data_IF_796410875964
#
_entry.id   IF_796410875964
#
_cell.length_a   1.000
_cell.length_b   1.000
_cell.length_c   1.000
_cell.angle_alpha   90.00
_cell.angle_beta   90.00
_cell.angle_gamma   90.00
#
_symmetry.space_group_name_H-M   'P 1'
#
loop_
_entity.id
_entity.type
_entity.pdbx_description
1 polymer ?
#
# COMPACT_ATOMS: atom_id res chain seq x y z
N UNK A 1 4.93 3.68 -17.96
CA UNK A 1 3.75 4.66 -18.00
C UNK A 1 2.30 4.55 -18.29
N UNK A 2 2.17 3.28 -18.52
CA UNK A 2 0.52 2.92 -18.26
C UNK A 2 0.12 3.16 -17.18
N UNK A 3 0.30 2.27 -16.07
CA UNK A 3 0.74 2.64 -14.05
C UNK A 3 0.12 3.81 -14.22
N UNK A 4 1.73 4.77 -13.95
CA UNK A 4 0.93 5.99 -13.69
C UNK A 4 -0.49 7.05 -14.66
N UNK A 5 -0.48 6.62 -15.83
CA UNK A 5 -1.51 7.42 -16.13
C UNK A 5 -2.76 6.67 -15.53
N UNK A 6 -2.99 5.31 -15.36
CA UNK A 6 -4.30 4.57 -14.99
C UNK A 6 -4.59 5.06 -13.69
N UNK A 7 -3.18 5.43 -12.41
CA UNK A 7 -3.16 5.60 -11.52
C UNK A 7 -4.46 7.66 -11.31
N UNK A 8 -3.39 8.13 -12.05
CA UNK A 8 -3.72 9.44 -12.11
C UNK A 8 -5.19 9.41 -12.31
N UNK A 9 -5.81 8.77 -13.65
CA UNK A 9 -6.86 8.50 -14.27
C UNK A 9 -7.96 8.39 -13.22
N UNK A 10 -7.42 7.61 -12.82
CA UNK A 10 -8.17 6.75 -11.03
C UNK A 10 -8.76 8.13 -10.00
N UNK A 11 -8.03 8.63 -10.20
CA UNK A 11 -7.74 9.86 -8.91
C UNK A 11 -9.20 10.77 -9.73
N UNK A 12 -9.62 10.56 -11.02
CA UNK A 12 -10.69 11.52 -11.08
C UNK A 12 -11.75 11.13 -10.16
N UNK A 13 -12.19 9.88 -9.57
CA UNK A 13 -12.90 9.50 -8.91
C UNK A 13 -12.66 9.35 -7.69
N UNK A 14 -11.94 8.06 -7.36
CA UNK A 14 -11.08 7.99 -6.11
C UNK A 14 -10.21 8.89 -5.60
N UNK A 15 -10.57 10.15 -4.59
CA UNK A 15 -9.97 11.27 -4.06
C UNK A 15 -10.58 12.55 -4.51
N UNK A 16 -11.05 12.59 -5.88
CA UNK A 16 -11.17 13.71 -5.99
C UNK A 16 -12.49 13.79 -5.85
N UNK A 17 -13.35 12.96 -5.92
CA UNK A 17 -15.16 12.87 -5.48
C UNK A 17 -15.28 12.09 -4.87
N UNK A 18 -14.84 10.58 -4.61
CA UNK A 18 -14.92 9.77 -3.70
C UNK A 18 -14.08 10.18 -2.52
N UNK A 19 -13.79 10.60 -1.21
CA UNK A 19 -12.99 10.51 -0.64
C UNK A 19 -13.09 10.49 1.02
N UNK A 20 -12.27 10.12 1.95
CA UNK A 20 -12.23 10.17 3.58
C UNK A 20 -13.19 11.48 3.73
N UNK A 21 -13.63 11.41 4.40
CA UNK A 21 -14.45 12.81 5.21
C UNK A 21 -13.64 13.83 5.95
N UNK A 22 -11.95 13.15 6.35
CA UNK A 22 -11.60 14.50 6.55
C UNK A 22 -11.03 15.48 5.97
N UNK A 23 -10.97 14.98 4.68
CA UNK A 23 -10.97 15.66 3.61
C UNK A 23 -12.01 16.96 2.89
N UNK A 24 -13.11 17.01 3.83
CA UNK A 24 -14.49 17.39 3.51
C UNK A 24 -14.73 18.71 4.36
N UNK A 25 -14.50 19.81 4.21
CA UNK A 25 -14.23 20.51 2.80
C UNK A 25 -12.44 20.05 3.31
N UNK A 26 -11.47 20.44 2.05
CA UNK A 26 -10.83 20.87 1.73
C UNK A 26 -10.00 22.06 2.32
N UNK A 27 -8.95 22.08 3.28
CA UNK A 27 -8.13 22.89 4.05
C UNK A 27 -7.18 22.90 3.85
N UNK A 28 -6.42 23.99 2.52
CA UNK A 28 -5.20 23.80 2.34
C UNK A 28 -4.09 24.11 3.21
N UNK A 29 -4.33 25.26 4.12
CA UNK A 29 -3.45 25.75 5.03
C UNK A 29 -2.86 24.86 6.43
N UNK A 30 -3.52 23.73 6.31
CA UNK A 30 -3.11 22.73 7.07
C UNK A 30 -2.86 21.37 6.75
N UNK A 31 -2.06 20.68 7.25
CA UNK A 31 -1.61 19.05 6.94
C UNK A 31 -3.13 18.24 7.41
N UNK A 32 -3.85 17.70 6.99
CA UNK A 32 -4.87 16.62 7.11
C UNK A 32 -4.66 15.60 7.66
N UNK A 33 -5.05 15.01 8.54
CA UNK A 33 -4.50 13.54 8.93
C UNK A 33 -5.91 13.17 8.71
N UNK A 34 -5.59 11.94 8.22
CA UNK A 34 -6.53 10.68 7.87
C UNK A 34 -5.76 9.16 7.80
N UNK A 35 -6.63 8.48 8.58
CA UNK A 35 -6.28 7.00 8.28
C UNK A 35 -6.65 6.74 7.31
N UNK A 36 -7.44 6.94 6.03
CA UNK A 36 -8.37 6.93 5.05
C UNK A 36 -7.07 6.65 3.73
N UNK A 37 -6.09 7.45 3.81
CA UNK A 37 -4.70 7.16 2.30
C UNK A 37 -4.76 5.92 2.27
N UNK A 38 -4.49 4.92 3.01
CA UNK A 38 -4.51 3.62 1.96
C UNK A 38 -5.75 3.29 1.27
N UNK A 39 -6.78 3.54 1.38
CA UNK A 39 -7.91 3.74 0.82
C UNK A 39 -7.83 4.52 -0.56
N UNK A 40 -7.95 5.93 -0.32
CA UNK A 40 -7.56 6.65 -1.38
C UNK A 40 -6.55 6.33 -2.37
N UNK A 41 -4.90 5.66 -1.95
CA UNK A 41 -3.95 5.87 -2.55
C UNK A 41 -3.75 4.35 -3.18
N UNK A 42 -3.82 3.64 -2.09
CA UNK A 42 -3.54 2.15 -1.84
C UNK A 42 -4.22 1.21 -3.05
N UNK A 43 -5.72 1.51 -2.91
CA UNK A 43 -6.82 0.70 -3.97
C UNK A 43 -6.75 1.87 -5.17
N UNK A 44 -5.82 2.70 -5.61
CA UNK A 44 -5.76 3.15 -6.76
C UNK A 44 -4.41 2.84 -7.25
N UNK A 45 -3.73 2.35 -6.69
CA UNK A 45 -2.53 1.60 -6.53
C UNK A 45 -2.23 0.42 -7.24
N UNK A 46 -3.00 -0.82 -6.44
CA UNK A 46 -3.51 -1.71 -6.82
C UNK A 46 -4.37 -1.57 -8.34
N UNK A 47 -5.25 -1.46 -8.62
CA UNK A 47 -6.23 -0.93 -9.61
C UNK A 47 -5.05 -0.68 -10.57
N UNK A 48 -4.20 0.27 -10.59
CA UNK A 48 -3.41 0.44 -11.79
C UNK A 48 -2.46 -0.39 -11.88
N UNK A 49 -2.44 -1.37 -11.45
CA UNK A 49 -1.19 -2.50 -11.74
C UNK A 49 -2.61 -3.77 -12.75
N UNK A 50 -3.50 -3.52 -11.96
CA UNK A 50 -4.64 -4.80 -12.52
C UNK A 50 -5.48 -3.84 -13.89
N UNK A 51 -5.82 -2.34 -14.25
CA UNK A 51 -6.33 -2.13 -14.81
C UNK A 51 -5.59 -2.39 -16.61
N UNK A 52 -4.35 -2.16 -16.98
CA UNK A 52 -3.63 -2.10 -18.22
C UNK A 52 -4.08 -3.65 -18.39
N UNK A 53 -3.90 -4.83 -17.66
CA UNK A 53 -4.15 -6.03 -18.18
C UNK A 53 -5.70 -6.16 -18.05
N UNK A 54 -6.51 -5.90 -17.70
CA UNK A 54 -8.17 -5.83 -18.02
C UNK A 54 -8.28 -4.88 -19.04
N UNK A 55 -7.44 -3.74 -19.72
CA UNK A 55 -8.44 -3.22 -20.35
C UNK A 55 -7.03 -3.92 -22.18
N UNK A 56 -6.70 -5.05 -21.60
CA UNK A 56 -5.76 -5.88 -23.23
C UNK A 56 -4.57 -5.25 -23.37
N UNK A 57 -4.06 -4.26 -22.52
CA UNK A 57 -3.05 -3.56 -22.77
C UNK A 57 -1.24 -3.98 -22.19
N UNK A 58 -1.63 -4.96 -21.24
CA UNK A 58 -0.86 -5.81 -20.76
C UNK A 58 -0.93 -7.34 -20.45
N UNK A 59 -0.13 -8.10 -20.52
CA UNK A 59 -0.34 -9.48 -20.50
C UNK A 59 -0.44 -10.27 -19.10
N UNK A 60 -1.04 -11.56 -18.99
CA UNK A 60 -0.87 -12.21 -17.61
C UNK A 60 0.85 -12.35 -17.14
N UNK A 61 2.09 -12.34 -17.66
CA UNK A 61 3.09 -12.21 -17.38
C UNK A 61 3.82 -10.98 -16.86
N UNK A 62 3.43 -9.87 -17.57
CA UNK A 62 3.65 -8.50 -16.85
C UNK A 62 2.74 -7.85 -15.86
N UNK A 63 1.22 -8.90 -16.00
CA UNK A 63 0.29 -8.40 -14.14
C UNK A 63 1.29 -8.89 -13.10
N UNK A 64 1.55 -10.35 -13.33
CA UNK A 64 2.66 -11.01 -12.10
C UNK A 64 3.72 -10.48 -11.73
N UNK A 65 4.77 -9.79 -12.58
CA UNK A 65 5.75 -9.17 -12.79
C UNK A 65 5.51 -8.34 -11.91
N UNK A 66 4.54 -7.38 -12.38
CA UNK A 66 4.06 -5.90 -11.74
C UNK A 66 3.89 -6.23 -10.26
N UNK A 67 2.84 -6.74 -10.07
CA UNK A 67 2.68 -7.91 -8.50
C UNK A 67 3.61 -8.05 -7.83
N UNK A 68 4.46 -8.65 -7.95
CA UNK A 68 6.02 -9.12 -7.47
C UNK A 68 6.58 -8.04 -7.20
N UNK A 69 6.68 -7.05 -7.90
CA UNK A 69 7.98 -5.58 -7.94
C UNK A 69 7.16 -4.99 -6.67
N UNK A 70 5.69 -5.05 -6.59
CA UNK A 70 4.80 -4.00 -6.04
C UNK A 70 5.32 -4.62 -3.91
N UNK A 71 4.93 -6.28 -4.29
CA UNK A 71 4.95 -6.63 -2.66
C UNK A 71 6.02 -7.37 -2.32
N UNK A 72 6.68 -7.87 -3.29
CA UNK A 72 8.05 -8.42 -2.24
C UNK A 72 8.90 -7.14 -1.59
N UNK A 73 8.93 -6.28 -1.96
CA UNK A 73 9.85 -5.41 -0.63
C UNK A 73 8.88 -5.32 0.46
N UNK A 74 7.24 -5.88 0.85
CA UNK A 74 6.73 -6.01 2.45
C UNK A 74 7.43 -6.73 2.79
N UNK A 75 7.47 -7.97 2.05
CA UNK A 75 8.00 -9.25 2.54
C UNK A 75 9.39 -9.22 3.36
N UNK A 76 10.42 -8.33 2.93
CA UNK A 76 11.22 -8.23 3.50
C UNK A 76 11.73 -6.63 4.19
N UNK A 77 10.73 -5.76 4.54
CA UNK A 77 10.55 -4.48 4.77
C UNK A 77 10.62 -4.94 6.85
N UNK A 78 11.71 -4.42 7.30
CA UNK A 78 11.55 -4.53 8.73
C UNK A 78 10.40 -3.89 9.49
N UNK A 79 10.18 -2.92 8.60
CA UNK A 79 9.22 -1.59 9.11
C UNK A 79 7.69 -2.28 9.23
N UNK A 80 7.00 -3.10 8.29
CA UNK A 80 6.37 -3.94 8.32
C UNK A 80 5.95 -4.57 9.75
N UNK A 81 6.89 -5.10 10.46
CA UNK A 81 6.53 -5.52 11.82
C UNK A 81 6.27 -4.17 12.90
N UNK A 82 6.53 -2.83 12.44
CA UNK A 82 6.49 -1.76 13.32
C UNK A 82 5.21 -0.85 13.20
N UNK A 83 5.15 -0.43 12.06
CA UNK A 83 3.85 0.32 11.72
C UNK A 83 3.02 -0.39 11.03
N UNK A 84 2.00 0.13 11.24
CA UNK A 84 0.78 -0.34 11.00
C UNK A 84 0.21 0.21 9.61
N UNK A 85 -0.85 0.01 9.09
CA UNK A 85 -1.04 0.78 7.51
C UNK A 85 -1.91 1.65 8.00
N UNK A 86 -2.80 1.54 8.96
CA UNK A 86 -3.73 3.03 9.85
C UNK A 86 -2.04 4.15 10.26
N UNK A 87 -1.69 3.39 10.64
CA UNK A 87 -0.22 4.94 11.16
C UNK A 87 0.43 5.21 10.36
N UNK A 88 0.59 4.33 9.02
CA UNK A 88 1.53 5.33 7.47
C UNK A 88 0.69 5.79 6.95
N UNK A 89 -0.78 5.88 6.83
CA UNK A 89 -1.87 6.73 6.46
C UNK A 89 -1.60 8.14 7.23
N UNK A 90 -1.95 7.96 8.58
CA UNK A 90 -1.93 8.76 9.54
C UNK A 90 -0.51 10.14 9.95
N UNK A 91 1.03 9.33 9.81
CA UNK A 91 1.94 10.00 9.84
C UNK A 91 2.28 10.19 8.79
N UNK A 92 1.90 10.51 7.38
CA UNK A 92 1.96 10.28 6.02
C UNK A 92 2.84 11.88 5.93
N UNK A 93 2.52 13.03 6.27
CA UNK A 93 3.28 14.16 6.67
C UNK A 93 4.57 14.32 7.06
N UNK A 94 4.49 13.90 8.42
CA UNK A 94 5.41 13.44 9.27
C UNK A 94 6.96 12.54 9.09
N UNK A 95 6.46 11.79 8.16
CA UNK A 95 7.49 10.50 7.90
C UNK A 95 7.63 9.81 6.67
N UNK A 96 6.40 9.30 5.64
CA UNK A 96 6.62 9.54 4.52
C UNK A 96 7.51 10.32 3.33
N UNK A 97 7.20 11.97 3.84
CA UNK A 97 7.04 13.26 2.82
C UNK A 97 8.51 13.76 4.13
N UNK A 98 8.76 13.53 4.95
CA UNK A 98 10.29 13.39 5.66
C UNK A 98 11.02 12.46 5.90
N UNK A 99 11.40 11.94 4.74
CA UNK A 99 11.72 10.66 4.98
C UNK A 99 13.39 10.93 5.55
N UNK A 100 13.63 9.76 6.84
CA UNK A 100 15.38 9.65 7.29
C UNK A 100 15.88 8.54 6.98
N UNK A 101 17.60 8.36 6.79
CA UNK A 101 18.11 7.39 7.15
C UNK A 101 17.47 6.18 7.33
N UNK A 102 16.79 5.96 8.57
CA UNK A 102 15.83 4.96 9.22
C UNK A 102 14.89 4.85 8.83
N UNK A 103 14.06 5.48 7.88
CA UNK A 103 12.83 5.17 7.55
C UNK A 103 12.33 4.21 6.69
N UNK A 104 13.56 3.54 5.83
CA UNK A 104 13.44 2.58 5.28
C UNK A 104 13.43 0.71 6.05
N UNK A 105 13.45 0.91 7.43
CA UNK A 105 13.48 -0.16 8.47
C UNK A 105 13.16 0.04 9.03
N UNK A 106 11.84 1.03 9.60
CA UNK A 106 10.98 1.35 10.53
C UNK A 106 10.24 2.09 9.93
N UNK A 107 9.25 2.19 8.67
CA UNK A 107 8.18 2.54 7.82
C UNK A 107 7.73 1.87 7.13
N UNK A 108 6.46 1.70 6.69
CA UNK A 108 5.68 0.79 5.64
C UNK A 108 5.00 2.52 4.77
N UNK A 109 5.05 1.63 3.77
CA UNK A 109 4.20 2.77 2.32
C UNK A 109 2.56 2.25 2.23
N UNK A 110 1.88 3.95 2.64
CA UNK A 110 0.45 3.03 2.55
C UNK A 110 -0.30 2.89 1.17
N UNK A 111 0.92 3.12 0.30
CA UNK A 111 0.58 3.30 -1.25
C UNK A 111 0.66 1.34 -1.37
N UNK A 112 2.15 1.04 -1.36
CA UNK A 112 2.31 -0.23 -1.29
C UNK A 112 2.47 -1.34 -0.07
N UNK A 113 1.46 -1.35 1.12
CA UNK A 113 0.63 -2.28 2.01
C UNK A 113 -0.25 -2.00 2.00
N UNK A 114 -0.77 -0.51 1.45
CA UNK A 114 -2.37 -0.42 0.79
C UNK A 114 -2.82 -1.34 -0.34
N UNK A 115 -1.94 -1.36 -1.69
CA UNK A 115 -2.18 -1.80 -2.57
C UNK A 115 -2.38 -3.47 -2.49
N UNK A 116 -1.23 -3.70 -1.59
CA UNK A 116 -1.27 -5.50 -1.02
C UNK A 116 -2.86 -5.46 -0.25
N UNK A 117 -3.11 -4.56 0.88
CA UNK A 117 -4.47 -4.84 1.29
C UNK A 117 -5.46 -4.55 0.53
N UNK A 118 -5.59 -3.80 -0.75
CA UNK A 118 -6.81 -3.64 -1.60
C UNK A 118 -7.00 -4.98 -2.53
N UNK A 119 -5.31 -6.03 -2.73
CA UNK A 119 -5.50 -6.88 -3.48
C UNK A 119 -6.35 -8.26 -2.34
N UNK A 120 -5.79 -8.40 -1.29
CA UNK A 120 -5.97 -9.19 -0.55
C UNK A 120 -7.72 -9.30 -0.14
N UNK A 121 -8.12 -8.17 -0.24
CA UNK A 121 -9.63 -7.79 -0.20
C UNK A 121 -10.14 -8.26 -1.76
N UNK A 122 -9.63 -7.54 -2.64
CA UNK A 122 -10.08 -8.40 -4.04
C UNK A 122 -10.22 -9.48 -4.32
N UNK A 123 -9.23 -10.29 -4.02
CA UNK A 123 -9.26 -11.78 -3.51
C UNK A 123 -10.70 -12.71 -2.62
N UNK A 124 -11.09 -12.04 -1.52
CA UNK A 124 -11.76 -12.36 -0.54
C UNK A 124 -13.32 -12.25 -0.97
N UNK A 125 -13.43 -11.11 -1.85
CA UNK A 125 -14.60 -10.77 -2.64
C UNK A 125 -15.19 -11.21 -3.66
N UNK A 126 -13.86 -11.78 -4.57
CA UNK A 126 -13.63 -12.70 -5.88
C UNK A 126 -14.43 -14.05 -4.90
N UNK A 127 -14.02 -14.73 -3.93
CA UNK A 127 -14.38 -15.73 -3.51
C UNK A 127 -16.09 -15.60 -3.43
N UNK A 128 -16.41 -14.82 -3.00
CA UNK A 128 -17.95 -14.31 -3.24
C UNK A 128 -18.61 -14.21 -4.44
N UNK A 129 -18.17 -14.36 -4.92
CA UNK A 129 -18.63 -14.03 -6.75
C UNK A 129 -18.51 -12.13 -6.84
N UNK A 130 -17.87 -11.48 -5.53
CA UNK A 130 -18.34 -10.08 -6.07
C UNK A 130 -16.66 -9.56 -6.71
N UNK A 131 -16.18 -7.89 -6.22
CA UNK A 131 -15.01 -7.81 -6.39
C UNK A 131 -15.07 -6.32 -5.87
N UNK A 132 -13.56 -6.08 -5.06
CA UNK A 132 -13.24 -4.21 -5.11
C UNK A 132 -13.62 -3.68 -5.37
N UNK A 133 -14.11 -3.09 -6.58
CA UNK A 133 -14.56 -2.32 -8.00
C UNK A 133 -15.97 -2.15 -7.23
N UNK A 134 -16.99 -3.70 -6.72
CA UNK A 134 -18.28 -2.90 -6.54
C UNK A 134 -18.62 -2.46 -4.80
N UNK A 135 -17.34 -2.49 -3.77
CA UNK A 135 -17.25 -2.34 -3.42
C UNK A 135 -16.98 0.13 -3.64
N UNK A 136 -16.60 0.11 -4.61
CA UNK A 136 -16.48 1.44 -5.10
C UNK A 136 -17.45 1.57 -5.43
N UNK A 137 -17.74 1.30 -6.18
CA UNK A 137 -19.37 1.56 -6.80
C UNK A 137 -20.66 2.09 -5.84
N UNK A 138 -20.47 1.11 -4.48
CA UNK A 138 -21.44 1.17 -3.48
C UNK A 138 -21.18 2.57 -2.56
N UNK A 139 -19.86 2.87 -2.48
CA UNK A 139 -19.31 3.93 -2.07
C UNK A 139 -19.67 5.13 -3.11
N UNK A 140 -19.20 5.07 -4.66
CA UNK A 140 -19.33 6.01 -5.38
C UNK A 140 -20.76 6.44 -5.21
N UNK A 141 -22.10 5.65 -4.91
CA UNK A 141 -23.43 5.58 -5.08
C UNK A 141 -23.88 6.73 -4.11
N UNK A 142 -23.06 6.10 -2.94
CA UNK A 142 -23.59 7.03 -1.34
C UNK A 142 -22.56 8.36 -1.03
N UNK A 143 -21.91 8.19 -1.60
CA UNK A 143 -20.69 9.83 -1.46
C UNK A 143 -20.20 10.47 -2.74
N UNK A 144 -19.88 9.97 -3.61
CA UNK A 144 -19.24 9.90 -4.96
C UNK A 144 -20.14 11.53 -5.63
N UNK A 145 -20.84 11.26 -5.18
CA UNK A 145 -22.18 12.25 -5.71
C UNK A 145 -22.63 13.17 -5.02
N UNK A 146 -22.25 12.96 -3.88
CA UNK A 146 -22.49 14.02 -2.67
C UNK A 146 -21.56 14.57 -2.01
N UNK A 147 -21.67 15.32 -1.20
CA UNK A 147 -20.54 16.89 -1.28
C UNK A 147 -19.74 15.74 0.54
N UNK A 148 -20.44 14.43 0.98
CA UNK A 148 -20.22 14.01 1.74
C UNK A 148 -18.62 13.08 1.73
N UNK A 149 -18.19 12.90 2.46
CA UNK A 149 -16.78 12.31 2.62
C UNK A 149 -17.50 10.56 3.31
N UNK A 150 -16.59 9.44 2.82
CA UNK A 150 -16.75 8.48 3.58
C UNK A 150 -15.76 8.39 4.85
N UNK A 151 -16.12 7.32 5.66
CA UNK A 151 -15.20 7.00 6.87
C UNK A 151 -14.68 5.30 6.65
N UNK A 152 -14.10 4.77 7.55
CA UNK A 152 -13.56 3.71 7.52
C UNK A 152 -14.85 2.67 7.74
N UNK A 153 -15.73 2.85 8.93
CA UNK A 153 -17.09 2.13 8.71
C UNK A 153 -17.81 2.38 7.61
N UNK A 154 -17.82 3.10 6.60
CA UNK A 154 -18.82 3.25 5.67
C UNK A 154 -17.88 1.97 4.49
N UNK A 155 -16.27 2.03 4.36
CA UNK A 155 -15.92 0.93 3.44
C UNK A 155 -16.07 -0.26 4.34
N UNK A 156 -15.94 -0.74 5.44
CA UNK A 156 -16.35 -2.23 6.37
C UNK A 156 -17.61 -2.36 5.82
N UNK A 157 -18.75 -1.21 6.09
CA UNK A 157 -20.33 -1.81 5.86
C UNK A 157 -20.11 -2.20 4.03
N UNK A 158 -19.53 -1.57 3.78
CA UNK A 158 -19.97 -1.38 2.15
C UNK A 158 -19.24 -3.35 1.60
N UNK A 159 -17.60 -3.71 2.03
CA UNK A 159 -17.44 -5.02 2.49
C UNK A 159 -18.33 -5.79 2.91
N UNK A 160 -19.14 -5.37 3.92
CA UNK A 160 -20.27 -6.44 4.79
C UNK A 160 -21.15 -7.38 4.29
N UNK A 161 -21.40 -5.96 3.31
CA UNK A 161 -22.63 -6.66 1.96
C UNK A 161 -22.16 -7.48 1.35
N UNK A 162 -20.97 -7.87 1.15
CA UNK A 162 -20.47 -9.12 0.06
C UNK A 162 -20.05 -10.46 1.16
N UNK A 163 -18.87 -9.59 2.10
CA UNK A 163 -18.50 -10.88 3.07
C UNK A 163 -18.50 -10.54 4.05
N UNK A 164 -19.01 -10.74 5.10
CA UNK A 164 -18.88 -10.01 6.75
C UNK A 164 -17.70 -10.65 7.43
N UNK A 165 -17.01 -12.29 6.78
CA UNK A 165 -15.97 -12.33 7.29
C UNK A 165 -15.19 -11.30 7.55
N UNK A 166 -15.00 -11.11 6.09
CA UNK A 166 -13.49 -9.91 5.90
C UNK A 166 -13.68 -9.09 6.32
N UNK A 167 -15.05 -8.61 6.46
CA UNK A 167 -15.45 -7.19 7.23
C UNK A 167 -14.66 -6.76 8.68
N UNK A 168 -14.79 -8.55 9.17
CA UNK A 168 -14.83 -8.13 10.61
C UNK A 168 -13.20 -8.30 11.00
N UNK A 169 -12.25 -8.70 9.58
CA UNK A 169 -10.61 -8.53 9.69
C UNK A 169 -10.30 -7.62 9.21
N UNK A 170 -10.70 -6.51 8.44
CA UNK A 170 -10.68 -4.89 8.23
C UNK A 170 -9.70 -4.09 9.35
N UNK A 171 -10.12 -4.26 10.78
CA UNK A 171 -9.56 -3.26 11.48
C UNK A 171 -8.59 -4.00 11.98
N UNK A 172 -7.56 -5.27 12.20
CA UNK A 172 -6.76 -6.08 12.64
C UNK A 172 -5.76 -5.67 11.47
N UNK A 173 -6.33 -5.64 9.91
CA UNK A 173 -5.35 -5.61 8.94
C UNK A 173 -4.67 -3.75 8.53
N UNK A 174 -5.67 -3.42 9.42
CA UNK A 174 -5.16 -1.41 9.83
C UNK A 174 -4.33 -1.47 10.30
N UNK A 175 -4.58 -1.79 11.77
CA UNK A 175 -4.36 -1.32 12.84
C UNK A 175 -3.43 -2.16 13.75
N UNK A 176 -2.74 -3.63 13.25
CA UNK A 176 -2.06 -4.29 13.63
C UNK A 176 -0.88 -4.38 12.52
N UNK A 177 0.09 -3.97 12.61
CA UNK A 177 1.53 -4.93 12.14
C UNK A 177 1.39 -6.20 11.99
N UNK A 178 1.88 -6.28 10.54
CA UNK A 178 2.11 -7.57 10.08
C UNK A 178 0.81 -8.97 10.01
N UNK A 179 -0.12 -7.73 10.14
CA UNK A 179 -1.56 -8.55 10.20
C UNK A 179 -2.22 -9.55 8.84
N UNK A 180 -1.85 -8.29 7.65
CA UNK A 180 -2.12 -8.51 6.29
C UNK A 180 -1.85 -10.09 6.01
N UNK A 181 -2.99 -11.02 5.90
CA UNK A 181 -2.59 -12.77 5.01
C UNK A 181 -1.96 -12.70 3.50
N UNK A 182 -1.16 -11.59 3.16
CA UNK A 182 -0.87 -11.49 2.01
C UNK A 182 -0.37 -13.10 1.07
N UNK A 183 0.87 -13.70 1.96
CA UNK A 183 1.05 -14.86 1.43
C UNK A 183 0.39 -16.13 1.54
N UNK A 184 -0.86 -16.33 2.31
CA UNK A 184 -2.21 -17.21 2.37
C UNK A 184 -2.73 -16.78 1.04
N UNK A 185 -3.27 -15.54 0.96
CA UNK A 185 -4.00 -15.31 -0.16
C UNK A 185 -3.21 -15.41 -1.47
N UNK A 186 -1.98 -15.66 -1.65
CA UNK A 186 -1.29 -15.94 -2.43
C UNK A 186 -1.33 -17.26 -3.24
N UNK A 187 -0.83 -17.74 -1.80
CA UNK A 187 -1.16 -19.34 -1.96
C UNK A 187 -2.76 -19.69 -2.56
N UNK A 188 -3.18 -19.04 -2.37
CA UNK A 188 -4.86 -19.68 -2.02
C UNK A 188 -5.27 -19.63 -3.71
N UNK A 189 -4.73 -18.57 -4.05
CA UNK A 189 -4.63 -18.35 -5.98
C UNK A 189 -3.74 -19.41 -6.62
N UNK A 190 -3.22 -20.69 -6.16
CA UNK A 190 -2.01 -21.49 -7.04
C UNK A 190 -1.15 -20.52 -6.78
N UNK A 191 -0.22 -19.92 -6.59
CA UNK A 191 0.93 -18.61 -6.66
C UNK A 191 1.62 -18.77 -5.51
N UNK A 192 2.89 -18.58 -5.32
CA UNK A 192 4.09 -18.48 -4.38
C UNK A 192 4.75 -17.41 -5.07
N UNK A 193 5.59 -16.59 -3.36
CA UNK A 193 6.79 -16.04 -3.13
C UNK A 193 7.82 -16.90 -3.40
N UNK A 194 9.06 -16.66 -4.74
CA UNK A 194 9.99 -17.28 -4.11
C UNK A 194 11.32 -16.38 -4.20
N UNK A 195 11.70 -16.99 -2.81
CA UNK A 195 12.79 -16.24 -1.97
C UNK A 195 14.24 -16.92 -3.43
N UNK A 196 14.63 -15.26 -3.64
CA UNK A 196 15.61 -15.05 -4.66
C UNK A 196 17.35 -14.51 -3.73
N UNK A 197 18.25 -15.62 -3.29
CA UNK A 197 19.03 -15.01 -2.93
C UNK A 197 20.22 -14.22 -3.73
N UNK A 198 20.96 -12.88 -3.79
CA UNK A 198 21.85 -12.52 -4.49
C UNK A 198 23.00 -13.48 -4.10
N UNK A 199 24.01 -13.63 -5.35
CA UNK A 199 25.19 -14.29 -4.81
C UNK A 199 26.38 -13.17 -4.53
N UNK A 200 25.74 -11.68 -4.47
CA UNK A 200 26.62 -10.87 -4.45
C UNK A 200 26.90 -10.32 -2.76
N UNK A 201 27.63 -10.17 -2.42
CA UNK A 201 28.06 -9.99 -0.47
C UNK A 201 27.17 -8.38 -0.71
N UNK A 202 26.59 -8.70 -0.15
CA UNK A 202 25.74 -7.29 0.42
C UNK A 202 26.26 -6.70 2.04
N UNK A 203 27.16 -5.68 1.90
CA UNK A 203 27.93 -5.36 3.89
C UNK A 203 26.53 -4.18 4.27
N UNK A 204 25.63 -4.09 3.47
CA UNK A 204 24.70 -3.09 4.03
C UNK A 204 24.97 -1.91 4.52
N UNK A 205 24.97 -1.40 3.68
CA UNK A 205 25.73 -0.25 3.63
C UNK A 205 25.10 0.50 2.03
N UNK A 206 24.27 1.58 1.97
CA UNK A 206 24.25 2.65 1.05
C UNK A 206 24.84 3.50 1.18
N UNK A 207 25.99 3.71 -0.13
CA UNK A 207 27.28 5.11 -0.14
C UNK A 207 26.56 6.02 -1.22
N UNK A 208 27.03 7.52 -0.83
CA UNK A 208 26.60 8.45 -1.86
C UNK A 208 28.13 9.28 -1.98
N UNK A 209 27.90 9.62 -2.80
CA UNK A 209 29.02 10.72 -3.41
C UNK A 209 28.71 12.31 -3.55
N UNK A 210 29.10 12.36 -2.85
CA UNK A 210 28.53 14.70 -2.34
C UNK A 210 30.28 15.48 -2.27
N UNK A 211 30.10 16.10 -3.36
CA UNK A 211 31.29 16.77 -3.48
C UNK A 211 32.83 16.49 -2.61
N UNK A 212 32.79 15.45 -3.74
CA UNK A 212 34.49 14.60 -3.98
C UNK A 212 34.43 13.38 -2.70
N UNK A 213 33.00 13.74 -1.75
CA UNK A 213 33.69 12.70 -0.15
C UNK A 213 32.13 11.56 -0.92
N UNK A 214 32.87 10.23 -0.25
CA UNK A 214 31.79 9.19 -0.44
C UNK A 214 31.11 9.00 1.00
N UNK A 215 29.98 9.12 0.93
CA UNK A 215 29.96 9.26 2.70
C UNK A 215 28.33 7.95 2.70
N UNK A 216 28.23 7.47 3.87
CA UNK A 216 27.39 6.46 4.57
C UNK A 216 25.89 7.10 4.20
N UNK A 217 24.97 6.82 3.73
CA UNK A 217 23.75 7.08 3.30
C UNK A 217 22.67 5.96 4.44
N UNK A 218 22.64 5.47 3.99
CA UNK A 218 22.29 4.32 5.16
C UNK A 218 22.68 3.15 5.36
N UNK A 219 22.90 2.34 6.69
CA UNK A 219 23.02 1.29 7.26
C UNK A 219 21.61 0.35 7.37
N UNK A 220 21.68 -0.58 6.76
CA UNK A 220 20.68 -1.38 6.75
C UNK A 220 20.68 -2.09 8.24
N UNK A 221 19.36 -2.15 8.75
CA UNK A 221 19.24 -3.09 10.55
C UNK A 221 20.12 -4.48 10.23
N UNK A 222 20.37 -4.66 11.16
CA UNK A 222 21.03 -6.33 11.22
C UNK A 222 21.79 -6.69 10.30
N UNK A 223 22.37 -5.51 9.46
CA UNK A 223 23.48 -5.72 8.37
C UNK A 223 24.96 -6.40 9.47
N UNK A 224 26.26 -6.87 8.15
CA UNK A 224 26.79 -6.72 8.56
C UNK A 224 27.64 -5.46 8.96
N UNK A 225 27.43 -4.54 8.70
CA UNK A 225 27.79 -2.81 8.92
C UNK A 225 27.25 -2.85 9.89
N UNK A 226 26.05 -3.24 10.30
CA UNK A 226 24.82 -2.34 11.71
C UNK A 226 25.83 -3.40 12.98
N UNK A 227 26.11 -4.66 12.56
CA UNK A 227 26.98 -5.65 13.83
C UNK A 227 27.80 -5.20 14.08
N UNK A 228 29.18 -4.19 13.20
CA UNK A 228 30.09 -3.83 12.63
C UNK A 228 29.92 -2.37 13.55
N UNK A 229 29.16 -1.69 13.98
CA UNK A 229 28.83 -0.54 14.61
C UNK A 229 28.87 0.77 13.75
N UNK A 230 28.70 0.75 12.59
CA UNK A 230 28.15 1.64 11.84
C UNK A 230 27.34 2.00 11.69
N UNK A 231 26.97 3.12 12.13
CA UNK A 231 25.46 4.02 12.18
C UNK A 231 25.54 5.48 10.50
N UNK A 232 24.53 5.87 10.31
CA UNK A 232 24.61 6.77 9.87
C UNK A 232 24.56 8.60 10.65
#
# INVERSE_FOLDING_TARGET
LLQLIGHEYLHQWNVRRLRPREYRPYDYSQAVISDGLWFAEGVTSYLDLTLPFLAGLSDRSTLLKDLSVEFSPLLINPGSQLQSLSDSSREAWVKLYKATPASADSQVSYYKLGAAMAFCLDVRLRQQNSSLTQVLRDLWRKFGRSHRGYSRLDIKAAIAKIDPNTANKVDAWLDQPDSLPLISIVKDLGLRFEERYSNKRETGLTLVEREGLVLVSRVVLSSQAHHAGLVV
#
